data_IF_323875393682
#
_entry.id   IF_323875393682
#
_cell.length_a   1.000
_cell.length_b   1.000
_cell.length_c   1.000
_cell.angle_alpha   90.00
_cell.angle_beta   90.00
_cell.angle_gamma   90.00
#
_symmetry.space_group_name_H-M   'P 1'
#
loop_
_entity.id
_entity.type
_entity.pdbx_description
1 polymer ?
#
# COMPACT_ATOMS: atom_id res chain seq x y z
N UNK A 1 0.26 17.76 9.56
CA UNK A 1 0.11 17.01 10.84
C UNK A 1 -0.80 16.97 11.84
N UNK A 2 -0.57 18.16 12.41
CA UNK A 2 -1.65 17.90 13.90
C UNK A 2 -3.17 17.61 13.89
N UNK A 3 -3.87 18.58 12.99
CA UNK A 3 -5.32 18.86 12.27
C UNK A 3 -5.50 17.11 12.43
N UNK A 4 -4.76 16.41 11.46
CA UNK A 4 -5.31 14.68 11.40
C UNK A 4 -5.03 14.17 12.43
N UNK A 5 -4.01 14.08 13.24
CA UNK A 5 -3.86 13.37 14.50
C UNK A 5 -4.85 14.11 15.81
N UNK A 6 -5.80 15.42 15.51
CA UNK A 6 -6.96 15.43 16.13
C UNK A 6 -8.19 14.56 15.68
N UNK A 7 -8.30 14.59 14.09
CA UNK A 7 -9.28 14.26 13.56
C UNK A 7 -9.76 12.44 14.07
N UNK A 8 -8.15 11.85 14.22
CA UNK A 8 -7.87 10.77 14.15
C UNK A 8 -8.52 10.68 15.74
N UNK A 9 -8.12 11.16 16.55
CA UNK A 9 -8.63 11.10 18.15
C UNK A 9 -9.83 10.75 18.16
N UNK A 10 -10.69 11.83 17.22
CA UNK A 10 -12.38 11.42 17.38
C UNK A 10 -12.96 10.36 16.80
N UNK A 11 -11.90 9.86 15.17
CA UNK A 11 -12.14 8.74 14.77
C UNK A 11 -10.65 8.08 14.61
N UNK A 12 -10.76 6.77 14.90
CA UNK A 12 -9.24 6.52 14.84
C UNK A 12 -8.96 5.44 13.94
N UNK A 13 -10.06 5.16 13.63
CA UNK A 13 -10.01 3.84 12.36
C UNK A 13 -10.63 4.12 11.26
N UNK A 14 -10.30 5.81 10.79
CA UNK A 14 -10.82 6.60 9.51
C UNK A 14 -9.77 6.20 8.45
N UNK A 15 -9.84 5.03 7.77
CA UNK A 15 -8.91 4.48 6.97
C UNK A 15 -8.32 5.61 5.99
N UNK A 16 -9.09 7.28 5.69
CA UNK A 16 -8.81 7.92 4.67
C UNK A 16 -7.75 9.38 5.45
N UNK A 17 -7.80 9.68 7.03
CA UNK A 17 -7.16 10.22 7.62
C UNK A 17 -5.55 9.46 8.13
N UNK A 18 -5.81 8.12 8.36
CA UNK A 18 -4.47 7.25 7.92
C UNK A 18 -3.57 7.04 7.27
N UNK A 19 -4.35 7.34 6.18
CA UNK A 19 -3.52 7.27 4.56
C UNK A 19 -2.70 8.19 4.58
N UNK A 20 -3.56 9.57 4.33
CA UNK A 20 -3.09 10.86 4.73
C UNK A 20 -1.58 11.30 5.46
N UNK A 21 -2.22 10.57 6.65
CA UNK A 21 -1.36 10.62 8.07
C UNK A 21 -0.10 10.13 7.37
N UNK A 22 -0.25 8.80 6.81
CA UNK A 22 1.29 7.66 6.41
C UNK A 22 2.25 8.47 5.39
N UNK A 23 1.23 8.89 4.61
CA UNK A 23 1.67 10.14 3.51
C UNK A 23 2.59 11.10 3.97
N UNK A 24 2.04 11.90 5.13
CA UNK A 24 2.64 13.26 5.29
C UNK A 24 3.88 12.85 6.11
N UNK A 25 4.00 11.42 6.70
CA UNK A 25 5.43 11.14 7.74
C UNK A 25 6.32 10.39 6.73
N UNK A 26 6.36 10.26 5.46
CA UNK A 26 6.43 9.48 4.55
C UNK A 26 7.23 10.84 3.78
N UNK A 27 6.39 12.33 3.79
CA UNK A 27 7.03 13.52 2.91
C UNK A 27 7.77 14.24 4.40
N UNK A 28 7.58 13.93 5.63
CA UNK A 28 8.95 14.25 6.52
C UNK A 28 10.08 13.31 6.98
N UNK A 29 10.45 12.63 6.26
CA UNK A 29 10.98 11.29 6.44
C UNK A 29 11.19 10.59 7.99
N UNK A 30 9.76 11.12 8.45
CA UNK A 30 9.58 9.86 9.79
C UNK A 30 9.18 8.83 9.40
N UNK A 31 10.30 7.90 9.13
CA UNK A 31 9.43 6.87 8.35
C UNK A 31 9.11 5.83 9.53
N UNK A 32 9.57 5.90 11.14
CA UNK A 32 9.40 4.81 12.15
C UNK A 32 7.90 5.34 11.99
N UNK A 33 6.97 6.45 12.09
CA UNK A 33 5.92 7.20 12.43
C UNK A 33 4.70 6.49 11.31
N UNK A 34 5.54 6.39 10.10
CA UNK A 34 4.81 5.98 8.72
C UNK A 34 4.47 4.85 8.88
N UNK A 35 5.09 4.17 9.65
CA UNK A 35 5.18 2.66 8.93
C UNK A 35 4.70 2.20 10.25
N UNK A 36 4.52 2.32 11.67
CA UNK A 36 3.05 2.21 12.72
C UNK A 36 2.21 2.68 12.14
N UNK A 37 1.55 3.54 11.29
CA UNK A 37 0.66 4.47 10.96
C UNK A 37 0.00 2.95 9.43
N UNK A 38 1.06 2.91 8.96
CA UNK A 38 0.52 1.88 7.82
C UNK A 38 0.16 0.51 8.21
N UNK A 39 1.19 0.24 9.23
CA UNK A 39 0.47 -1.03 10.14
C UNK A 39 -1.13 -0.93 10.72
N UNK A 40 -1.10 0.34 11.42
CA UNK A 40 -2.63 0.57 11.99
C UNK A 40 -3.42 0.68 10.98
N UNK A 41 -3.28 1.07 9.80
CA UNK A 41 -4.29 0.58 8.48
C UNK A 41 -4.35 -0.66 7.92
N UNK A 42 -3.46 -1.48 8.01
CA UNK A 42 -3.53 -2.60 7.39
C UNK A 42 -4.52 -3.59 8.38
N UNK A 43 -4.28 -3.56 9.39
CA UNK A 43 -5.00 -4.29 10.76
C UNK A 43 -6.18 -3.53 10.49
N UNK A 44 -6.73 -3.07 10.11
CA UNK A 44 -8.24 -2.23 10.34
C UNK A 44 -8.78 -2.31 8.74
N UNK A 45 -8.14 -2.67 7.78
CA UNK A 45 -8.58 -2.87 6.13
C UNK A 45 -8.96 -4.55 6.08
N UNK A 46 -10.45 -4.00 5.76
CA UNK A 46 -11.40 -5.57 5.56
C UNK A 46 -11.29 -6.43 4.13
N UNK A 47 -10.80 -5.58 3.08
CA UNK A 47 -10.94 -6.14 1.42
C UNK A 47 -9.59 -6.41 0.87
N UNK A 48 -9.50 -7.36 -0.13
CA UNK A 48 -8.46 -7.64 -0.56
C UNK A 48 -7.25 -6.26 -1.14
N UNK A 49 -8.47 -5.50 -1.63
CA UNK A 49 -7.81 -4.30 -2.38
C UNK A 49 -7.11 -3.34 -1.49
N UNK A 50 -7.95 -3.30 -0.11
CA UNK A 50 -7.06 -2.53 0.73
C UNK A 50 -5.69 -3.25 1.59
N UNK A 51 -5.91 -4.31 1.46
CA UNK A 51 -4.98 -5.06 2.23
C UNK A 51 -4.27 -5.08 0.93
N UNK A 52 -3.87 -5.42 -0.46
CA UNK A 52 -3.06 -5.14 -1.00
C UNK A 52 -2.44 -3.73 -1.27
N UNK A 53 -3.06 -2.71 -0.92
CA UNK A 53 -2.40 -1.38 -1.23
C UNK A 53 -1.79 -0.94 0.36
N UNK A 54 -2.33 -1.85 1.73
CA UNK A 54 -1.39 -1.34 2.71
C UNK A 54 -0.23 -1.81 2.70
N UNK A 55 -0.12 -3.46 2.14
CA UNK A 55 1.20 -4.04 1.73
C UNK A 55 2.38 -2.89 0.81
N UNK A 56 1.53 -1.95 -0.39
CA UNK A 56 2.29 -1.11 -0.80
C UNK A 56 3.00 -0.20 -0.45
N UNK A 57 1.67 0.29 0.67
CA UNK A 57 2.15 1.68 1.49
C UNK A 57 3.57 1.19 2.25
N UNK A 58 3.50 -0.29 2.83
CA UNK A 58 4.46 -0.37 3.90
C UNK A 58 5.58 -0.85 3.07
N UNK A 59 5.68 -1.46 1.87
CA UNK A 59 6.52 -1.36 0.72
C UNK A 59 7.43 -0.53 0.55
N UNK A 60 6.88 0.71 0.31
CA UNK A 60 7.15 1.95 -0.34
C UNK A 60 8.11 2.70 0.89
N UNK A 61 7.79 2.70 2.26
CA UNK A 61 8.36 3.34 3.28
C UNK A 61 9.10 2.28 3.15
N UNK A 62 9.46 1.30 3.45
CA UNK A 62 10.60 0.30 3.96
C UNK A 62 11.70 0.47 2.47
N UNK A 63 11.22 0.38 1.47
CA UNK A 63 12.40 1.03 0.22
C UNK A 63 13.02 2.15 0.32
N UNK A 64 12.02 3.20 0.84
CA UNK A 64 12.53 4.84 1.25
C UNK A 64 13.53 5.07 2.17
N UNK A 65 13.27 4.18 3.38
CA UNK A 65 14.46 3.55 4.56
C UNK A 65 15.18 2.74 4.15
N UNK A 66 15.33 2.42 3.54
CA UNK A 66 16.19 1.22 2.84
C UNK A 66 16.35 -0.11 4.31
N UNK A 67 15.66 -0.62 4.59
CA UNK A 67 15.10 -1.29 5.35
C UNK A 67 14.69 -2.97 4.73
N UNK A 68 15.76 -3.30 4.27
CA UNK A 68 15.75 -4.79 3.68
C UNK A 68 15.43 -6.01 4.40
N UNK A 69 15.52 -5.82 5.54
CA UNK A 69 15.12 -7.35 6.17
C UNK A 69 13.75 -7.67 6.50
N UNK A 70 13.31 -6.25 6.39
CA UNK A 70 11.82 -6.51 6.42
C UNK A 70 10.93 -6.87 5.07
N UNK A 71 11.24 -6.52 4.12
CA UNK A 71 11.05 -6.03 2.96
C UNK A 71 10.70 -7.97 2.17
N UNK A 72 11.45 -8.39 2.54
CA UNK A 72 11.03 -10.21 1.65
C UNK A 72 9.43 -10.80 1.75
N UNK A 73 9.17 -10.85 3.38
CA UNK A 73 7.74 -11.18 4.11
C UNK A 73 6.99 -9.99 3.82
N UNK A 74 6.79 -9.10 3.68
CA UNK A 74 5.59 -8.10 2.92
C UNK A 74 5.57 -8.27 1.58
N UNK A 75 6.42 -8.32 0.70
CA UNK A 75 6.55 -8.57 -1.08
C UNK A 75 5.93 -10.12 -0.97
N UNK A 76 6.05 -10.89 0.12
CA UNK A 76 5.81 -12.44 -0.58
C UNK A 76 3.97 -12.04 -0.58
N UNK A 77 3.52 -11.43 0.77
CA UNK A 77 1.81 -10.92 0.71
C UNK A 77 1.30 -10.25 -0.14
N UNK A 78 2.18 -9.25 -0.66
CA UNK A 78 2.03 -8.36 -1.54
C UNK A 78 1.88 -8.91 -2.77
N UNK A 79 2.63 -9.60 -3.40
CA UNK A 79 2.68 -10.57 -4.47
C UNK A 79 1.85 -11.85 -4.48
N UNK A 80 1.20 -12.65 -3.85
CA UNK A 80 0.54 -13.21 -3.45
C UNK A 80 -1.36 -12.67 -3.32
N UNK A 81 -1.59 -11.59 -3.00
CA UNK A 81 -2.43 -11.21 -3.08
C UNK A 81 -2.88 -10.09 -4.93
N UNK A 82 -1.49 -9.58 -5.44
CA UNK A 82 -1.38 -9.08 -6.37
C UNK A 82 -2.26 -10.08 -7.58
N UNK A 83 -1.43 -11.77 -7.38
CA UNK A 83 -1.72 -12.53 -8.33
C UNK A 83 -3.04 -12.73 -7.81
N UNK A 84 -3.66 -13.27 -6.89
CA UNK A 84 -5.27 -13.17 -6.72
C UNK A 84 -6.01 -11.83 -7.03
N UNK A 85 -6.00 -10.85 -7.30
CA UNK A 85 -6.45 -9.52 -7.52
C UNK A 85 -6.50 -10.02 -9.19
N UNK A 86 -5.15 -10.28 -10.16
CA UNK A 86 -5.37 -10.57 -11.01
C UNK A 86 -6.26 -11.26 -11.49
N UNK A 87 -6.37 -12.49 -11.21
CA UNK A 87 -7.46 -13.71 -11.41
C UNK A 87 -8.86 -13.42 -10.96
N UNK A 88 -9.02 -11.82 -10.80
CA UNK A 88 -10.60 -12.16 -10.10
C UNK A 88 -11.11 -10.74 -12.43
N UNK A 89 -12.33 -11.20 -12.51
CA UNK A 89 -13.04 -11.10 -13.63
C UNK A 89 -13.25 -9.36 -13.40
N UNK A 90 -13.47 -9.21 -12.31
CA UNK A 90 -13.93 -7.84 -11.86
C UNK A 90 -13.84 -7.53 -10.58
N UNK A 91 -13.17 -6.34 -10.37
CA UNK A 91 -12.06 -5.58 -9.06
C UNK A 91 -13.42 -4.57 -8.71
N UNK A 92 -13.64 -4.15 -7.23
CA UNK A 92 -14.13 -3.30 -7.11
C UNK A 92 -13.26 -2.50 -6.28
N UNK A 93 -12.46 -1.19 -6.68
CA UNK A 93 -12.01 -0.32 -5.83
C UNK A 93 -12.88 0.42 -4.69
N UNK A 94 -12.33 0.38 -3.63
CA UNK A 94 -12.77 1.97 -2.45
C UNK A 94 -12.28 3.04 -3.49
N UNK A 95 -12.89 3.77 -2.56
CA UNK A 95 -13.07 5.47 -3.10
C UNK A 95 -11.89 6.05 -2.72
N UNK A 96 -10.92 5.46 -1.65
CA UNK A 96 -9.98 6.07 -0.94
C UNK A 96 -8.62 5.73 -1.24
N UNK A 97 -8.67 4.44 -2.17
CA UNK A 97 -7.34 4.07 -3.11
C UNK A 97 -7.83 3.92 -4.26
N UNK A 98 -9.06 5.05 -4.91
CA UNK A 98 -9.11 4.40 -6.54
C UNK A 98 -7.98 5.31 -7.29
N UNK A 99 -7.20 7.03 -6.87
CA UNK A 99 -6.61 7.48 -7.15
C UNK A 99 -5.17 6.93 -7.11
N UNK A 100 -5.07 6.11 -6.23
CA UNK A 100 -3.78 5.81 -5.70
C UNK A 100 -3.56 4.17 -6.47
N UNK A 101 -3.94 3.79 -6.88
CA UNK A 101 -4.38 2.25 -6.89
C UNK A 101 -3.17 1.58 -7.87
N UNK A 102 -3.21 2.55 -9.47
CA UNK A 102 -2.21 2.30 -10.30
C UNK A 102 -0.74 2.05 -9.30
N UNK A 103 -0.29 3.14 -8.22
CA UNK A 103 0.68 2.79 -7.86
C UNK A 103 1.41 1.78 -6.73
N UNK A 104 0.47 0.77 -6.66
CA UNK A 104 0.15 -0.61 -5.94
C UNK A 104 1.75 -1.65 -7.10
N UNK A 105 1.83 -1.16 -8.47
CA UNK A 105 2.40 -1.78 -8.96
C UNK A 105 4.41 -0.99 -9.13
N UNK A 106 4.23 -0.07 -8.70
CA UNK A 106 5.31 0.78 -8.24
C UNK A 106 6.69 -0.36 -7.85
N UNK A 107 6.45 -1.28 -6.90
CA UNK A 107 7.79 -1.68 -6.21
C UNK A 107 8.07 -3.28 -7.01
N UNK A 108 7.24 -3.38 -8.06
CA UNK A 108 7.09 -4.90 -9.32
C UNK A 108 8.93 -4.79 -9.49
N UNK A 109 9.16 -3.63 -10.26
CA UNK A 109 10.47 -3.49 -10.92
C UNK A 109 11.65 -3.32 -10.22
N UNK A 110 11.41 -3.14 -8.98
CA UNK A 110 12.89 -3.27 -8.01
C UNK A 110 13.02 -4.69 -7.05
N UNK A 111 11.59 -4.94 -6.88
CA UNK A 111 11.46 -6.59 -5.40
C UNK A 111 11.74 -7.76 -6.65
N UNK A 112 11.61 -8.08 -7.85
CA UNK A 112 12.13 -9.08 -8.67
C UNK A 112 12.47 -8.93 -9.85
N UNK A 113 13.87 -10.10 -10.36
CA UNK A 113 14.38 -9.46 -11.68
C UNK A 113 12.53 -10.78 -12.67
N UNK A 114 11.60 -10.27 -12.68
CA UNK A 114 10.47 -10.99 -13.59
C UNK A 114 10.09 -9.66 -14.69
N UNK A 115 10.83 -8.98 -15.39
CA UNK A 115 10.46 -7.90 -16.10
C UNK A 115 9.16 -8.27 -17.11
N UNK A 116 8.83 -9.29 -17.83
CA UNK A 116 7.57 -9.72 -17.86
C UNK A 116 6.52 -9.96 -17.37
N UNK A 117 6.79 -10.89 -16.68
CA UNK A 117 5.56 -11.02 -15.36
C UNK A 117 4.99 -9.78 -14.49
N UNK A 118 5.46 -9.05 -13.99
CA UNK A 118 5.80 -8.05 -13.55
C UNK A 118 5.02 -7.01 -14.71
N UNK A 119 5.05 -6.96 -15.96
CA UNK A 119 4.58 -6.18 -16.93
C UNK A 119 3.43 -6.39 -17.02
N UNK A 120 2.53 -7.63 -17.02
CA UNK A 120 1.75 -8.66 -17.59
C UNK A 120 0.53 -8.00 -15.78
N UNK A 121 1.17 -7.82 -15.01
CA UNK A 121 0.53 -7.64 -13.17
C UNK A 121 0.46 -6.06 -13.20
N UNK A 122 1.21 -5.28 -13.59
CA UNK A 122 0.64 -3.91 -14.08
C UNK A 122 -0.10 -3.43 -14.95
N UNK A 123 -0.14 -4.05 -16.10
CA UNK A 123 -1.28 -3.86 -17.29
C UNK A 123 -2.77 -4.13 -16.35
N UNK A 124 -3.00 -5.48 -15.46
CA UNK A 124 -3.99 -5.71 -15.02
C UNK A 124 -4.26 -4.77 -13.91
N UNK A 125 -3.22 -4.11 -13.52
CA UNK A 125 -3.50 -2.84 -12.40
C UNK A 125 -4.49 -2.15 -13.19
N UNK A 126 -3.49 -1.79 -14.28
CA UNK A 126 -4.04 -0.37 -15.29
C UNK A 126 -5.74 -0.39 -15.94
N UNK A 127 -6.14 -1.87 -15.92
CA UNK A 127 -7.05 -2.04 -16.54
C UNK A 127 -8.19 -2.04 -15.31
N UNK A 128 -7.59 -2.10 -14.06
CA UNK A 128 -8.95 -1.38 -13.03
C UNK A 128 -8.92 -0.04 -12.39
N UNK A 129 -8.00 0.52 -13.20
CA UNK A 129 -8.35 2.08 -12.29
C UNK A 129 -8.77 2.81 -13.52
#
# INVERSE_FOLDING_TARGET
>A
MEIIKLCLKLRPNDLSLLEQLVNLYILAEDFDNSLITAYQFREICLTPTLKLYSNYLILLILLRWVVWQEIAHIYQEYHDLLQELTRQKNITLEPIIKTSFLNVSSPLPYLGDRALANRQLTNRVVEEC
#
